data_IF_530845351432
#
_entry.id   IF_530845351432
#
_cell.length_a   1.000
_cell.length_b   1.000
_cell.length_c   1.000
_cell.angle_alpha   90.00
_cell.angle_beta   90.00
_cell.angle_gamma   90.00
#
_symmetry.space_group_name_H-M   'P 1'
#
loop_
_entity.id
_entity.type
_entity.pdbx_description
1 polymer ?
#
# COMPACT_ATOMS: atom_id res chain seq x y z
N UNK A 1 1.66 -17.44 -13.68
CA UNK A 1 1.91 -15.67 -13.42
C UNK A 1 2.21 -15.54 -11.77
N UNK A 2 3.04 -14.78 -11.84
CA UNK A 2 4.03 -14.28 -10.64
C UNK A 2 2.50 -13.41 -9.81
N UNK A 3 2.22 -13.65 -8.28
CA UNK A 3 1.25 -12.61 -8.05
C UNK A 3 1.81 -11.18 -7.65
N UNK A 4 0.73 -10.04 -7.98
CA UNK A 4 1.00 -9.10 -7.99
C UNK A 4 1.47 -8.33 -6.55
N UNK A 5 2.61 -8.04 -6.23
CA UNK A 5 3.35 -7.68 -4.33
C UNK A 5 3.00 -6.14 -4.28
N UNK A 6 2.45 -6.01 -3.33
CA UNK A 6 2.11 -4.36 -2.95
C UNK A 6 2.36 -4.30 -1.71
N UNK A 7 3.09 -3.28 -1.30
CA UNK A 7 3.89 -3.37 -0.05
C UNK A 7 3.29 -1.53 0.44
N UNK A 8 2.88 -2.11 1.82
CA UNK A 8 2.74 -0.59 2.59
C UNK A 8 3.90 -0.73 3.27
N UNK A 9 4.62 0.83 3.00
CA UNK A 9 5.80 1.00 4.33
C UNK A 9 5.62 2.76 4.26
N UNK A 10 6.21 2.64 5.82
CA UNK A 10 6.23 4.03 5.89
C UNK A 10 7.61 4.05 7.13
N UNK A 11 8.54 4.46 7.56
CA UNK A 11 9.15 4.71 8.90
C UNK A 11 8.54 5.58 10.37
N UNK A 12 7.27 5.86 9.85
CA UNK A 12 6.40 6.35 10.99
C UNK A 12 5.79 5.53 11.27
N UNK A 13 5.51 5.52 12.66
CA UNK A 13 4.58 4.59 13.32
C UNK A 13 2.94 5.20 12.86
N UNK A 14 1.83 5.05 13.30
CA UNK A 14 0.29 5.41 13.11
C UNK A 14 -0.38 5.79 11.71
N UNK A 15 0.74 6.07 10.88
CA UNK A 15 0.13 6.44 9.38
C UNK A 15 -0.64 5.83 8.77
N UNK A 16 -1.22 4.47 9.30
CA UNK A 16 -2.08 3.81 9.23
C UNK A 16 -1.65 2.66 7.47
N UNK A 17 -0.59 1.92 7.93
CA UNK A 17 0.14 1.17 6.67
C UNK A 17 -1.06 -0.47 6.88
N UNK A 18 -1.17 -0.88 8.19
CA UNK A 18 -1.81 -2.48 8.27
C UNK A 18 -3.31 -2.15 8.35
N UNK A 19 -3.56 -0.94 8.53
CA UNK A 19 -5.07 -0.37 8.36
C UNK A 19 -5.62 -1.03 6.56
N UNK A 20 -4.77 0.14 5.75
CA UNK A 20 -4.98 0.40 4.47
C UNK A 20 -4.27 -1.04 3.98
N UNK A 21 -3.33 -2.21 4.66
CA UNK A 21 -2.79 -3.09 3.96
C UNK A 21 -4.06 -3.94 3.90
N UNK A 22 -5.49 -4.48 5.34
CA UNK A 22 -5.95 -5.30 5.40
C UNK A 22 -6.91 -4.49 3.85
N UNK A 23 -7.61 -3.49 4.08
CA UNK A 23 -8.65 -2.84 3.66
C UNK A 23 -8.38 -3.20 1.87
N UNK A 24 -7.20 -2.75 1.63
CA UNK A 24 -6.61 -3.38 -0.15
C UNK A 24 -6.85 -4.86 -0.27
N UNK A 25 -6.48 -5.63 0.60
CA UNK A 25 -6.27 -7.00 0.72
C UNK A 25 -7.79 -7.95 0.90
N UNK A 26 -8.79 -7.19 1.40
CA UNK A 26 -10.10 -7.70 1.80
C UNK A 26 -11.06 -7.18 0.18
N UNK A 27 -10.98 -5.69 -0.32
CA UNK A 27 -11.19 -5.70 -1.41
C UNK A 27 -10.86 -6.19 -2.86
N UNK A 28 -9.26 -6.56 -2.66
CA UNK A 28 -8.81 -7.45 -3.83
C UNK A 28 -9.73 -9.27 -3.98
N UNK A 29 -10.35 -9.48 -2.66
CA UNK A 29 -10.65 -10.70 -1.95
C UNK A 29 -12.38 -10.41 -2.28
N UNK A 30 -12.65 -9.48 -2.00
CA UNK A 30 -14.54 -9.66 -2.47
C UNK A 30 -14.25 -9.64 -3.91
N UNK A 31 -13.31 -9.46 -4.95
CA UNK A 31 -12.88 -9.02 -6.49
C UNK A 31 -12.93 -10.14 -6.68
N UNK A 32 -12.85 -11.43 -6.21
CA UNK A 32 -12.70 -12.95 -5.97
C UNK A 32 -11.32 -13.63 -6.64
N UNK A 33 -10.43 -12.38 -5.91
CA UNK A 33 -8.94 -12.81 -6.40
C UNK A 33 -8.43 -13.75 -5.10
N UNK A 34 -7.41 -14.26 -5.04
CA UNK A 34 -6.51 -14.96 -4.09
C UNK A 34 -5.50 -14.22 -3.60
N UNK A 35 -5.88 -13.80 -2.40
CA UNK A 35 -5.01 -13.07 -1.65
C UNK A 35 -4.03 -13.66 -0.73
N UNK A 36 -2.72 -13.02 -0.92
CA UNK A 36 -1.63 -13.39 0.16
C UNK A 36 -1.66 -12.10 1.77
N UNK A 37 -1.70 -12.01 2.65
CA UNK A 37 -1.21 -10.87 3.88
C UNK A 37 0.15 -11.50 4.40
N UNK A 38 0.88 -10.10 4.25
CA UNK A 38 2.34 -10.99 5.10
C UNK A 38 2.69 -9.58 5.90
N UNK A 39 2.43 -9.51 7.09
CA UNK A 39 3.21 -9.22 8.38
C UNK A 39 4.79 -8.93 8.75
N UNK A 40 5.78 -8.03 8.13
CA UNK A 40 6.90 -7.56 8.78
C UNK A 40 7.11 -7.18 10.08
N UNK A 41 5.74 -6.99 10.68
CA UNK A 41 5.85 -5.85 11.92
C UNK A 41 5.31 -6.90 13.00
N UNK A 42 5.69 -8.20 12.55
CA UNK A 42 5.13 -9.37 13.48
C UNK A 42 5.34 -9.30 15.27
N UNK A 43 6.19 -7.83 15.94
CA UNK A 43 6.29 -7.43 17.06
C UNK A 43 4.95 -6.77 17.80
N UNK A 44 4.67 -5.94 17.04
CA UNK A 44 3.43 -5.09 16.73
C UNK A 44 2.22 -6.02 16.54
N UNK A 45 2.11 -6.78 15.42
CA UNK A 45 1.25 -7.53 14.61
C UNK A 45 -0.29 -7.12 14.07
N UNK A 46 -0.10 -5.62 14.59
CA UNK A 46 -1.54 -5.40 13.45
C UNK A 46 -2.20 -6.06 12.94
N UNK A 47 -1.60 -6.22 11.40
CA UNK A 47 -1.74 -6.62 10.27
C UNK A 47 -2.60 -8.10 10.80
N UNK A 48 -1.77 -8.83 11.70
CA UNK A 48 -2.16 -10.76 11.90
C UNK A 48 -3.38 -10.06 12.87
N UNK A 49 -3.48 -9.30 13.99
CA UNK A 49 -4.55 -9.37 15.04
C UNK A 49 -5.85 -8.87 13.97
N UNK A 50 -5.84 -7.81 12.68
CA UNK A 50 -6.51 -8.02 11.81
C UNK A 50 -6.76 -9.33 11.06
N UNK A 51 -6.43 -10.28 10.78
CA UNK A 51 -6.55 -11.36 10.31
C UNK A 51 -7.23 -12.33 11.21
N UNK A 52 -6.87 -12.70 12.24
CA UNK A 52 -6.81 -13.22 13.40
C UNK A 52 -8.45 -13.11 13.60
N UNK A 53 -8.53 -11.59 14.22
CA UNK A 53 -10.40 -11.18 14.15
C UNK A 53 -11.18 -11.25 13.36
N UNK A 54 -10.87 -10.60 11.78
CA UNK A 54 -11.23 -11.61 10.78
C UNK A 54 -11.77 -12.82 10.85
N UNK A 55 -11.21 -13.77 11.01
CA UNK A 55 -11.24 -15.65 11.17
C UNK A 55 -12.07 -15.46 12.60
N UNK A 56 -12.13 -15.18 13.70
CA UNK A 56 -12.85 -15.42 14.85
C UNK A 56 -13.96 -14.56 14.07
N UNK A 57 -14.58 -13.51 13.69
CA UNK A 57 -15.83 -12.90 13.13
C UNK A 57 -16.42 -14.25 12.00
N UNK A 58 -16.03 -14.70 10.90
CA UNK A 58 -16.73 -15.60 10.45
C UNK A 58 -16.57 -16.99 11.24
N UNK A 59 -15.98 -17.27 12.00
CA UNK A 59 -16.61 -18.36 12.85
C UNK A 59 -17.39 -18.31 13.89
N UNK A 60 -17.60 -17.25 14.50
CA UNK A 60 -18.76 -16.33 15.91
C UNK A 60 -19.98 -16.43 15.01
N UNK A 61 -19.61 -16.11 13.67
CA UNK A 61 -21.30 -15.87 13.23
C UNK A 61 -21.84 -16.45 12.25
N UNK A 62 -21.16 -17.67 11.84
CA UNK A 62 -21.29 -18.39 10.56
C UNK A 62 -21.40 -17.43 9.34
N UNK A 63 -20.67 -16.25 9.16
CA UNK A 63 -20.73 -15.65 8.00
C UNK A 63 -19.67 -15.89 7.30
N UNK A 64 -19.76 -16.03 5.82
CA UNK A 64 -18.82 -16.60 4.73
C UNK A 64 -18.47 -14.76 4.29
N UNK A 65 -17.03 -14.80 4.88
CA UNK A 65 -16.36 -13.62 4.23
C UNK A 65 -14.92 -14.41 3.76
N UNK A 66 -14.13 -13.59 2.33
CA UNK A 66 -13.22 -14.03 2.03
C UNK A 66 -12.20 -13.72 3.00
N UNK A 67 -11.13 -15.07 3.27
CA UNK A 67 -9.79 -14.99 4.20
C UNK A 67 -8.58 -15.00 3.18
N UNK A 68 -7.45 -13.91 3.85
CA UNK A 68 -6.58 -14.15 2.81
C UNK A 68 -5.76 -15.44 3.58
N UNK A 69 -4.56 -16.23 2.85
CA UNK A 69 -3.42 -16.99 3.06
C UNK A 69 -2.67 -15.54 4.39
N UNK A 70 -2.40 -16.06 5.23
CA UNK A 70 -1.41 -15.02 6.28
C UNK A 70 -0.39 -15.97 6.70
N UNK A 71 1.04 -15.10 6.53
CA UNK A 71 2.31 -14.87 7.21
C UNK A 71 2.76 -13.67 8.41
N UNK A 72 3.42 -14.01 9.21
CA UNK A 72 4.11 -13.27 9.91
C UNK A 72 5.43 -13.55 9.86
N UNK A 73 6.10 -12.71 9.74
CA UNK A 73 7.25 -12.72 9.81
C UNK A 73 8.16 -12.33 10.59
N UNK A 74 8.89 -12.80 11.94
CA UNK A 74 9.81 -11.82 12.86
C UNK A 74 10.89 -11.02 12.62
N UNK A 75 11.57 -10.08 12.94
CA UNK A 75 13.41 -9.88 12.07
C UNK A 75 14.06 -10.81 12.62
N UNK A 76 14.29 -11.46 11.79
CA UNK A 76 15.90 -12.60 12.04
C UNK A 76 17.41 -12.08 12.56
N UNK A 77 18.28 -12.32 12.87
CA UNK A 77 19.25 -11.75 13.73
C UNK A 77 20.19 -11.20 12.87
N UNK A 78 20.34 -11.68 11.42
CA UNK A 78 21.40 -10.85 10.12
C UNK A 78 20.61 -11.03 8.92
N UNK A 79 20.13 -9.89 8.54
CA UNK A 79 19.58 -9.13 7.55
C UNK A 79 19.84 -10.42 6.11
N UNK A 80 20.56 -10.90 5.47
CA UNK A 80 20.84 -11.84 4.96
C UNK A 80 19.52 -12.89 5.08
N UNK A 81 18.92 -13.31 6.20
CA UNK A 81 18.42 -14.24 6.77
C UNK A 81 16.65 -13.74 6.81
N UNK A 82 16.51 -12.73 7.16
CA UNK A 82 15.59 -11.65 6.30
C UNK A 82 14.99 -11.94 4.95
N UNK A 83 15.75 -11.56 4.22
CA UNK A 83 15.48 -11.87 2.60
C UNK A 83 15.35 -13.38 2.29
N UNK A 84 16.00 -14.03 3.18
CA UNK A 84 15.34 -15.49 2.42
C UNK A 84 14.43 -15.73 3.31
N UNK A 85 13.88 -15.50 4.79
CA UNK A 85 12.65 -16.05 4.99
C UNK A 85 11.53 -15.47 4.03
N UNK A 86 11.87 -14.17 3.85
CA UNK A 86 10.33 -13.47 3.05
C UNK A 86 10.59 -14.01 1.58
N UNK A 87 11.62 -14.28 0.98
CA UNK A 87 11.50 -15.38 -0.27
C UNK A 87 10.73 -16.41 -0.19
N UNK A 88 11.32 -16.82 0.80
CA UNK A 88 10.91 -18.16 1.08
C UNK A 88 8.74 -18.28 1.08
N UNK A 89 8.80 -17.01 1.89
CA UNK A 89 6.94 -17.15 1.97
C UNK A 89 6.94 -16.52 0.93
N UNK A 90 7.53 -15.77 0.34
CA UNK A 90 6.78 -15.58 -1.36
C UNK A 90 6.51 -16.64 -1.98
N UNK A 91 7.85 -17.65 -2.18
CA UNK A 91 7.72 -18.67 -2.84
C UNK A 91 6.08 -19.34 -2.50
N UNK A 92 5.68 -19.59 -1.03
CA UNK A 92 4.22 -20.64 -0.62
C UNK A 92 2.89 -19.73 -1.32
N UNK A 93 3.47 -18.07 -1.76
CA UNK A 93 2.26 -17.61 -2.21
C UNK A 93 1.91 -17.64 -3.71
N UNK A 94 2.47 -18.61 -4.45
CA UNK A 94 2.80 -18.31 -5.81
C UNK A 94 1.16 -18.54 -6.54
N UNK A 95 0.16 -19.15 -5.80
CA UNK A 95 -1.09 -19.81 -6.67
C UNK A 95 -1.93 -18.47 -6.14
N UNK A 96 -1.20 -17.02 -5.82
CA UNK A 96 -1.97 -16.24 -4.93
C UNK A 96 -2.01 -15.35 -6.62
N UNK A 97 -3.00 -14.33 -6.41
CA UNK A 97 -3.46 -13.48 -7.68
C UNK A 97 -2.20 -12.23 -7.23
N UNK A 98 -2.21 -11.66 -6.15
CA UNK A 98 -1.83 -10.78 -5.17
C UNK A 98 -1.27 -10.73 -4.17
N UNK A 99 0.10 -10.60 -3.22
CA UNK A 99 0.58 -10.46 -2.20
C UNK A 99 0.73 -9.25 -1.31
N UNK A 100 0.00 -8.83 -0.27
CA UNK A 100 -0.27 -7.73 0.42
C UNK A 100 0.82 -7.49 1.73
N UNK A 101 1.94 -6.69 1.48
CA UNK A 101 2.65 -6.63 2.83
C UNK A 101 2.53 -5.48 3.76
N UNK A 102 2.53 -5.83 5.15
CA UNK A 102 2.64 -4.64 5.79
C UNK A 102 3.82 -4.63 6.04
N UNK A 103 5.04 -3.64 6.44
CA UNK A 103 6.13 -3.43 7.20
C UNK A 103 6.32 -1.92 8.58
N UNK A 104 7.59 -2.94 9.18
CA UNK A 104 7.32 -2.44 10.27
C UNK A 104 7.57 -0.60 9.89
N UNK A 105 7.29 0.33 11.44
CA UNK A 105 7.12 1.70 10.73
C UNK A 105 9.18 1.94 11.79
N UNK A 106 10.04 1.61 11.52
CA UNK A 106 11.30 1.69 11.59
C UNK A 106 12.22 1.40 10.38
N UNK A 107 13.27 2.05 10.46
CA UNK A 107 14.59 1.20 9.31
C UNK A 107 15.07 -0.39 9.71
N UNK A 108 14.87 -1.47 9.14
CA UNK A 108 14.90 -2.55 8.90
C UNK A 108 15.46 -3.30 8.59
N UNK A 109 16.52 -4.38 8.12
CA UNK A 109 16.88 -4.99 7.06
C UNK A 109 15.18 -5.65 6.06
N UNK A 110 14.63 -6.55 7.27
CA UNK A 110 13.04 -6.59 6.26
C UNK A 110 12.41 -6.01 5.99
N UNK A 111 12.17 -4.72 6.62
CA UNK A 111 12.23 -3.99 6.27
C UNK A 111 12.02 -3.15 4.34
N UNK A 112 13.84 -3.14 4.65
CA UNK A 112 14.58 -3.17 2.87
C UNK A 112 14.16 -4.35 2.03
N UNK A 113 13.99 -5.66 2.59
CA UNK A 113 13.49 -6.83 1.92
C UNK A 113 12.24 -6.41 1.35
N UNK A 114 11.05 -6.53 2.57
CA UNK A 114 10.15 -6.10 1.73
C UNK A 114 9.56 -5.41 0.50
N UNK A 115 10.55 -3.96 0.94
CA UNK A 115 10.20 -2.63 -0.25
C UNK A 115 11.23 -3.68 -1.62
N UNK A 116 12.18 -3.95 -1.41
CA UNK A 116 12.82 -4.60 -2.66
C UNK A 116 11.88 -5.88 -3.83
N UNK A 117 11.22 -6.02 -3.01
CA UNK A 117 10.16 -6.97 -3.53
C UNK A 117 8.71 -6.82 -4.23
N UNK A 118 8.93 -5.11 -4.17
CA UNK A 118 7.47 -4.69 -4.58
C UNK A 118 7.47 -4.87 -5.95
N UNK A 119 6.21 -4.89 -6.42
CA UNK A 119 5.66 -3.92 -7.76
C UNK A 119 5.47 -2.71 -7.55
N UNK A 120 4.62 -2.27 -6.19
CA UNK A 120 3.93 -1.31 -6.02
C UNK A 120 4.45 -1.37 -4.19
N UNK A 121 4.96 -0.04 -3.64
CA UNK A 121 4.70 0.59 -3.01
C UNK A 121 4.03 1.22 -2.51
N UNK A 122 2.97 1.22 -1.47
CA UNK A 122 2.40 2.13 -1.03
C UNK A 122 2.61 2.90 0.38
N UNK A 123 3.02 4.42 0.03
CA UNK A 123 3.64 5.21 1.62
C UNK A 123 2.37 6.02 1.84
N UNK A 124 1.72 5.92 3.01
CA UNK A 124 0.86 6.53 3.80
C UNK A 124 1.46 7.24 4.70
N UNK A 125 1.09 8.78 4.29
CA UNK A 125 1.28 9.83 5.31
C UNK A 125 0.22 10.52 5.83
N UNK A 126 0.32 10.72 7.12
CA UNK A 126 -0.95 11.66 7.80
C UNK A 126 -0.93 12.95 7.07
N UNK A 127 -1.68 13.59 7.42
CA UNK A 127 -1.92 14.88 6.27
C UNK A 127 -1.14 16.41 7.60
N UNK A 128 0.11 16.25 7.70
CA UNK A 128 0.70 17.32 8.34
C UNK A 128 2.16 17.50 7.79
N UNK A 129 2.77 18.47 8.14
CA UNK A 129 4.04 18.93 7.56
C UNK A 129 5.19 18.08 8.47
N UNK A 130 4.63 17.66 9.43
CA UNK A 130 6.15 17.25 10.23
C UNK A 130 5.89 15.62 9.61
N UNK A 131 4.93 15.33 9.36
CA UNK A 131 4.77 13.85 7.98
C UNK A 131 5.49 13.95 6.89
N UNK A 132 5.53 14.87 6.24
CA UNK A 132 6.81 14.76 5.12
C UNK A 132 7.95 15.05 4.98
N UNK A 133 8.44 15.37 6.22
CA UNK A 133 10.05 14.94 6.53
C UNK A 133 9.92 13.38 6.22
N UNK A 134 9.47 12.48 6.44
CA UNK A 134 9.57 10.90 5.75
C UNK A 134 10.25 11.17 4.55
N UNK A 135 9.82 12.25 3.71
CA UNK A 135 9.78 11.94 2.65
C UNK A 135 11.30 12.97 2.38
N UNK A 136 11.32 14.28 2.75
CA UNK A 136 12.30 14.72 2.71
C UNK A 136 12.45 15.69 3.87
N UNK A 137 13.41 16.38 4.67
CA UNK A 137 13.54 17.31 5.05
C UNK A 137 13.17 18.65 4.66
N UNK A 138 12.80 19.64 5.14
CA UNK A 138 11.77 20.89 4.67
C UNK A 138 12.95 22.03 5.54
N UNK A 139 13.31 22.96 4.74
CA UNK A 139 13.31 23.80 5.05
C UNK A 139 11.97 24.63 6.07
N UNK A 140 12.35 25.13 7.24
CA UNK A 140 11.17 25.37 7.93
C UNK A 140 10.94 27.15 7.89
N UNK A 141 12.25 27.67 7.62
CA UNK A 141 11.46 29.49 7.23
C UNK A 141 11.49 29.35 5.45
N UNK A 142 12.26 29.06 4.60
CA UNK A 142 12.41 29.02 3.11
C UNK A 142 10.75 28.20 3.07
N UNK A 143 10.10 26.76 3.52
CA UNK A 143 9.63 25.97 2.67
C UNK A 143 9.80 25.18 1.75
N UNK A 144 10.89 25.06 1.61
CA UNK A 144 11.25 24.56 0.33
C UNK A 144 11.82 23.01 0.75
N UNK A 145 11.91 22.38 -0.42
CA UNK A 145 12.32 20.30 0.29
C UNK A 145 14.29 20.59 0.00
N UNK A 146 14.83 20.68 0.96
CA UNK A 146 16.27 20.61 1.23
C UNK A 146 17.15 19.21 0.45
N UNK A 147 16.70 18.05 1.11
CA UNK A 147 17.59 17.46 1.22
C UNK A 147 16.26 15.88 0.81
N UNK A 148 16.41 14.36 0.20
CA UNK A 148 15.80 13.62 0.26
C UNK A 148 15.97 12.93 2.11
N UNK A 149 15.07 12.42 2.06
CA UNK A 149 14.69 11.66 3.81
C UNK A 149 15.66 10.47 3.28
N UNK A 150 15.99 9.56 4.34
CA UNK A 150 16.37 8.39 4.73
C UNK A 150 15.43 7.41 3.81
N UNK A 151 13.81 7.70 4.29
CA UNK A 151 13.15 6.67 3.81
C UNK A 151 13.24 6.41 2.13
N UNK A 152 13.11 7.85 1.64
CA UNK A 152 13.13 8.12 0.36
C UNK A 152 14.39 7.31 -0.56
N UNK A 153 15.75 7.84 0.63
CA UNK A 153 16.92 6.67 -0.33
C UNK A 153 17.29 5.35 0.03
N UNK A 154 16.29 4.37 0.87
CA UNK A 154 15.72 3.02 0.91
C UNK A 154 14.73 2.77 -0.12
N UNK A 155 13.87 3.66 -0.36
CA UNK A 155 12.87 3.73 -1.56
C UNK A 155 13.52 3.40 -3.21
N UNK A 156 14.51 4.29 -2.82
CA UNK A 156 15.68 4.08 -3.91
C UNK A 156 16.37 2.76 -4.59
N UNK A 157 16.54 2.32 -2.95
CA UNK A 157 17.86 1.15 -2.67
C UNK A 157 16.89 -0.19 -3.22
N UNK A 158 15.85 0.06 -2.48
CA UNK A 158 14.60 -1.41 -2.82
C UNK A 158 14.61 -0.76 -4.79
N UNK A 159 14.23 0.06 -5.07
CA UNK A 159 13.98 0.10 -6.74
C UNK A 159 15.20 -0.60 -7.32
N UNK A 160 16.48 0.10 -7.14
CA UNK A 160 18.14 -0.76 -7.71
C UNK A 160 18.22 -1.96 -7.44
N UNK A 161 17.74 -2.77 -6.24
CA UNK A 161 17.52 -4.13 -5.51
C UNK A 161 16.72 -4.95 -6.58
N UNK A 162 15.65 -4.60 -7.08
CA UNK A 162 14.54 -4.85 -8.10
C UNK A 162 15.30 -5.32 -9.32
N UNK A 163 15.84 -3.94 -9.70
CA UNK A 163 15.91 -3.98 -11.18
C UNK A 163 17.63 -4.87 -11.11
N UNK A 164 18.17 -4.96 -10.14
CA UNK A 164 19.32 -6.21 -10.35
C UNK A 164 18.69 -7.20 -10.22
N UNK A 165 17.82 -7.92 -9.19
CA UNK A 165 17.76 -9.02 -9.11
C UNK A 165 16.56 -9.47 -10.41
N UNK A 166 15.95 -9.12 -10.58
CA UNK A 166 14.83 -9.62 -12.14
C UNK A 166 14.37 -8.71 -13.52
N UNK A 167 15.14 -7.54 -13.33
CA UNK A 167 15.07 -6.90 -14.43
C UNK A 167 13.41 -5.76 -14.26
N UNK A 168 13.03 -5.88 -12.69
CA UNK A 168 11.61 -5.06 -12.78
C UNK A 168 11.62 -3.89 -12.16
N UNK A 169 10.44 -3.03 -12.22
CA UNK A 169 10.26 -1.90 -11.52
C UNK A 169 9.20 -1.77 -10.68
N UNK A 170 9.49 -0.74 -9.76
CA UNK A 170 9.04 -0.59 -8.28
C UNK A 170 7.82 0.80 -8.76
N UNK A 171 6.90 0.87 -8.88
CA UNK A 171 5.64 1.82 -8.61
C UNK A 171 5.71 2.16 -7.10
N UNK A 172 6.02 3.60 -7.03
CA UNK A 172 6.11 4.46 -5.63
C UNK A 172 5.00 5.17 -5.89
N UNK A 173 4.12 4.96 -4.85
CA UNK A 173 2.55 5.95 -4.86
C UNK A 173 2.59 6.47 -3.29
N UNK A 174 2.36 7.57 -2.52
CA UNK A 174 1.96 8.43 -1.23
C UNK A 174 0.89 8.92 -1.46
N UNK A 175 0.22 8.37 -0.65
CA UNK A 175 -1.27 8.32 -0.31
C UNK A 175 -1.64 9.32 0.72
N UNK A 176 -1.82 10.49 1.24
CA UNK A 176 -2.58 11.16 2.05
C UNK A 176 -3.18 10.39 3.07
N UNK A 177 -3.25 10.42 4.29
CA UNK A 177 -3.80 9.80 4.84
C UNK A 177 -4.60 10.23 6.42
N UNK A 178 -5.86 10.08 6.97
CA UNK A 178 -6.17 10.74 8.15
C UNK A 178 -6.32 12.34 7.78
N UNK A 179 -6.57 12.50 6.78
CA UNK A 179 -7.30 13.90 5.93
C UNK A 179 -8.70 14.52 7.06
N UNK A 180 -8.02 15.38 7.77
CA UNK A 180 -9.19 15.74 8.74
C UNK A 180 -9.84 17.17 7.55
N UNK A 181 -10.98 17.28 8.79
CA UNK A 181 -12.21 18.36 7.91
C UNK A 181 -11.83 19.61 8.14
N UNK A 182 -11.10 20.05 9.12
CA UNK A 182 -10.41 21.34 9.23
C UNK A 182 -8.63 21.45 9.28
N UNK A 183 -8.68 22.88 8.68
CA UNK A 183 -7.45 23.66 8.30
C UNK A 183 -7.18 23.46 6.52
N UNK A 184 -8.13 24.24 5.65
CA UNK A 184 -8.00 23.70 4.55
C UNK A 184 -6.53 24.69 3.49
N UNK A 185 -6.02 25.28 4.95
CA UNK A 185 -4.84 26.13 4.24
C UNK A 185 -3.44 25.24 4.61
N UNK A 186 -3.48 24.43 5.84
CA UNK A 186 -2.51 23.40 5.65
C UNK A 186 -2.58 22.41 4.81
N UNK A 187 -3.64 22.01 4.36
CA UNK A 187 -4.30 21.17 3.51
C UNK A 187 -3.76 21.30 2.20
N UNK A 188 -3.74 22.30 1.46
CA UNK A 188 -3.61 23.15 -0.08
C UNK A 188 -1.60 22.94 0.27
N UNK A 189 -1.12 23.33 1.72
CA UNK A 189 0.21 23.76 1.95
C UNK A 189 0.73 22.41 1.42
N UNK A 190 0.33 21.50 2.53
CA UNK A 190 0.98 19.87 2.55
C UNK A 190 0.63 19.35 0.94
N UNK A 191 -0.49 19.34 0.38
CA UNK A 191 -0.70 19.08 -1.41
C UNK A 191 0.22 19.26 -2.04
N UNK A 192 0.70 20.95 -2.48
CA UNK A 192 1.36 21.76 -2.74
C UNK A 192 2.58 21.30 -2.52
N UNK A 193 3.94 20.57 -1.42
CA UNK A 193 4.47 20.62 -0.95
C UNK A 193 4.76 19.07 -1.80
N UNK A 194 4.03 17.77 -1.47
CA UNK A 194 3.70 16.45 -1.74
C UNK A 194 3.88 16.39 -3.48
N UNK A 195 3.23 17.65 -3.85
CA UNK A 195 3.27 17.59 -5.61
C UNK A 195 4.61 17.58 -6.02
N UNK A 196 5.33 18.92 -5.48
CA UNK A 196 6.84 19.50 -5.71
C UNK A 196 7.83 18.06 -5.23
N UNK A 197 7.59 17.39 -4.17
CA UNK A 197 8.72 16.06 -3.92
C UNK A 197 8.30 15.23 -5.09
N UNK A 198 7.01 14.72 -5.17
CA UNK A 198 6.96 13.93 -6.14
C UNK A 198 7.30 13.82 -7.62
N UNK A 199 7.77 14.90 -8.06
CA UNK A 199 8.78 15.25 -9.43
C UNK A 199 9.79 15.14 -9.24
N UNK A 200 10.43 15.70 -7.67
CA UNK A 200 11.85 15.69 -7.57
C UNK A 200 12.50 14.20 -6.85
N UNK A 201 11.76 13.02 -6.19
CA UNK A 201 11.61 11.67 -5.75
C UNK A 201 11.28 10.81 -6.79
N UNK A 202 10.12 11.16 -7.49
CA UNK A 202 9.95 10.15 -8.20
C UNK A 202 9.08 9.16 -7.97
N UNK A 203 7.87 9.69 -7.00
CA UNK A 203 6.54 8.68 -6.49
C UNK A 203 5.53 9.73 -7.53
N UNK A 204 4.20 9.23 -7.32
CA UNK A 204 3.16 9.03 -7.95
C UNK A 204 2.36 9.72 -6.27
N UNK A 205 1.36 10.45 -6.52
CA UNK A 205 0.62 10.80 -5.49
C UNK A 205 -0.89 10.26 -5.94
N UNK A 206 -1.40 9.36 -4.34
CA UNK A 206 -2.99 9.30 -4.94
C UNK A 206 -3.56 10.12 -4.30
N UNK A 207 -4.91 10.15 -4.65
CA UNK A 207 -5.98 10.97 -3.83
C UNK A 207 -5.60 10.79 -2.32
N UNK A 208 -6.24 11.57 -2.03
CA UNK A 208 -5.97 11.40 -0.26
C UNK A 208 -7.60 10.59 0.63
N UNK A 209 -7.19 9.73 1.96
CA UNK A 209 -8.16 9.25 2.74
C UNK A 209 -8.31 9.88 3.98
N UNK A 210 -9.93 10.17 3.90
CA UNK A 210 -10.37 10.55 5.27
C UNK A 210 -10.20 9.98 6.63
N UNK A 211 -10.42 11.16 7.76
CA UNK A 211 -10.10 10.17 8.96
C UNK A 211 -11.58 10.01 9.02
N UNK A 212 -11.65 8.40 9.74
CA UNK A 212 -13.33 8.26 10.19
C UNK A 212 -13.19 7.15 10.45
N UNK A 213 -14.23 7.48 11.98
CA UNK A 213 -14.15 6.27 13.19
C UNK A 213 -14.04 4.88 12.67
N UNK A 214 -15.23 4.56 11.50
CA UNK A 214 -15.53 3.09 11.08
C UNK A 214 -14.22 2.53 10.59
N UNK A 215 -13.01 2.93 10.28
CA UNK A 215 -11.52 2.28 10.33
C UNK A 215 -11.03 1.95 11.38
N UNK A 216 -11.68 2.59 12.91
CA UNK A 216 -11.10 1.69 14.28
C UNK A 216 -12.31 0.91 14.24
N UNK A 217 -13.21 1.11 14.46
CA UNK A 217 -14.63 0.12 14.82
C UNK A 217 -14.46 -1.37 14.28
N UNK A 218 -14.54 -1.25 12.93
CA UNK A 218 -14.42 -2.50 12.37
C UNK A 218 -12.84 -3.73 12.54
N UNK A 219 -12.05 -3.09 12.89
CA UNK A 219 -10.95 -3.49 13.28
C UNK A 219 -11.11 -4.58 14.51
N UNK A 220 -12.36 -4.36 15.56
CA UNK A 220 -12.11 -5.20 16.46
C UNK A 220 -12.87 -7.13 15.63
N UNK A 221 -13.39 -6.48 14.86
CA UNK A 221 -14.09 -8.31 14.05
C UNK A 221 -13.55 -8.51 12.67
N UNK A 222 -12.56 -7.79 12.66
CA UNK A 222 -11.48 -8.04 11.10
C UNK A 222 -12.57 -7.22 10.30
N UNK A 223 -13.05 -6.50 10.21
CA UNK A 223 -13.92 -5.94 9.13
C UNK A 223 -13.61 -5.19 8.20
N UNK A 224 -13.83 -4.48 7.31
CA UNK A 224 -13.58 -3.71 6.74
C UNK A 224 -14.87 -3.08 6.11
N UNK A 225 -14.25 -1.68 5.54
CA UNK A 225 -15.87 -1.12 4.55
C UNK A 225 -16.40 -1.62 3.20
N UNK A 226 -15.76 -2.62 2.88
CA UNK A 226 -16.07 -3.73 1.75
C UNK A 226 -17.34 -4.45 2.32
N UNK A 227 -16.42 -5.33 3.79
CA UNK A 227 -17.93 -5.65 3.98
C UNK A 227 -18.82 -5.44 4.19
N UNK A 228 -19.25 -4.56 4.38
CA UNK A 228 -20.72 -3.69 4.76
C UNK A 228 -21.43 -3.43 3.51
N UNK A 229 -21.23 -3.83 2.60
CA UNK A 229 -21.86 -4.27 1.38
C UNK A 229 -22.37 -5.69 1.53
N UNK A 230 -21.61 -6.48 1.62
CA UNK A 230 -21.50 -7.95 1.78
C UNK A 230 -22.76 -8.81 2.58
N UNK A 231 -22.34 -7.97 4.32
CA UNK A 231 -23.18 -8.48 5.14
C UNK A 231 -24.62 -8.01 5.39
N UNK A 232 -25.11 -7.25 4.34
CA UNK A 232 -26.12 -6.13 4.51
C UNK A 232 -26.96 -6.64 6.16
N UNK A 233 -26.02 -5.55 6.39
CA UNK A 233 -26.81 -4.92 7.93
C UNK A 233 -27.29 -4.14 7.71
N UNK A 234 -29.00 -4.56 8.39
CA UNK A 234 -30.07 -3.37 8.42
C UNK A 234 -30.17 -2.46 9.02
N UNK A 235 -28.92 -1.91 8.90
CA UNK A 235 -28.28 -0.40 9.22
C UNK A 235 -28.30 0.15 7.83
N UNK A 236 -29.44 1.01 7.73
CA UNK A 236 -28.60 2.34 6.36
C UNK A 236 -27.30 2.64 6.47
N UNK A 237 -26.79 1.99 4.91
CA UNK A 237 -25.18 2.34 4.49
C UNK A 237 -25.46 3.64 4.79
N UNK A 238 -24.80 4.43 6.20
CA UNK A 238 -24.36 6.00 6.04
C UNK A 238 -23.77 6.72 5.21
N UNK A 239 -23.60 7.73 4.88
CA UNK A 239 -23.06 8.47 4.01
C UNK A 239 -21.61 8.57 3.68
N UNK A 240 -21.09 8.39 5.07
CA UNK A 240 -19.46 8.08 5.73
C UNK A 240 -18.76 6.73 5.13
N UNK A 241 -19.73 5.68 5.01
CA UNK A 241 -19.27 4.38 4.96
C UNK A 241 -19.20 4.51 2.57
N UNK A 242 -20.25 5.12 2.36
CA UNK A 242 -19.96 5.07 0.81
C UNK A 242 -18.89 6.19 0.47
N UNK A 243 -18.77 6.44 1.20
CA UNK A 243 -17.77 7.88 0.72
C UNK A 243 -15.95 6.97 1.39
N UNK A 244 -15.94 6.46 2.10
CA UNK A 244 -14.85 5.39 2.82
C UNK A 244 -14.65 4.17 1.13
N UNK A 245 -15.34 4.04 0.87
CA UNK A 245 -15.76 3.26 -0.24
C UNK A 245 -14.81 3.80 -1.49
N UNK A 246 -15.41 4.82 -1.52
CA UNK A 246 -15.23 5.93 -3.00
C UNK A 246 -14.13 5.66 -2.66
N UNK A 247 -13.32 5.95 -1.27
CA UNK A 247 -11.71 6.49 -1.89
C UNK A 247 -10.74 5.35 -1.53
N UNK A 248 -11.43 4.08 -1.27
CA UNK A 248 -10.71 2.94 -1.23
C UNK A 248 -10.51 2.65 -2.57
N UNK A 249 -11.86 2.94 -3.54
CA UNK A 249 -11.70 2.66 -5.02
C UNK A 249 -10.61 3.49 -5.33
N UNK A 250 -10.37 5.12 -5.12
CA UNK A 250 -10.06 5.96 -6.05
C UNK A 250 -8.74 5.70 -5.68
N UNK A 251 -8.15 4.83 -4.51
CA UNK A 251 -7.01 3.94 -4.01
C UNK A 251 -6.40 3.06 -4.98
N UNK A 252 -7.33 1.85 -5.02
CA UNK A 252 -7.04 1.05 -6.21
C UNK A 252 -7.01 1.17 -7.34
N UNK A 253 -7.72 2.44 -8.05
CA UNK A 253 -7.69 2.83 -9.46
C UNK A 253 -5.78 3.58 -9.67
N UNK A 254 -5.63 4.64 -8.65
CA UNK A 254 -4.53 5.26 -8.39
C UNK A 254 -3.35 4.03 -8.30
N UNK A 255 -3.30 3.04 -7.81
CA UNK A 255 -2.57 1.72 -8.18
C UNK A 255 -2.44 0.86 -9.35
N UNK A 256 -3.64 1.59 -10.11
CA UNK A 256 -3.57 0.63 -11.46
C UNK A 256 -4.34 -1.10 -11.31
N UNK A 257 -4.59 -1.26 -10.04
CA UNK A 257 -5.21 -2.61 -9.76
C UNK A 257 -6.86 -2.16 -10.54
N UNK A 258 -6.58 -3.68 -11.29
CA UNK A 258 -8.02 -4.18 -12.27
C UNK A 258 -9.44 -4.00 -10.86
N UNK A 259 -10.72 -3.63 -11.28
CA UNK A 259 -11.68 -3.69 -10.38
C UNK A 259 -12.35 -5.15 -10.45
N UNK A 260 -11.81 -5.78 -11.51
CA UNK A 260 -12.94 -7.19 -11.90
C UNK A 260 -11.67 -8.30 -12.14
N UNK A 261 -12.04 -9.77 -11.82
CA UNK A 261 -11.11 -10.63 -12.21
C UNK A 261 -10.60 -10.80 -13.30
N UNK A 262 -11.66 -10.70 -14.08
CA UNK A 262 -11.41 -11.03 -15.57
C UNK A 262 -10.58 -9.65 -15.91
N UNK A 263 -10.71 -8.00 -15.25
CA UNK A 263 -9.47 -7.67 -15.97
C UNK A 263 -8.26 -7.53 -15.26
N UNK A 264 -8.14 -7.97 -14.03
CA UNK A 264 -6.78 -8.88 -13.02
C UNK A 264 -6.60 -9.44 -14.54
N UNK A 265 -6.93 -11.08 -14.86
CA UNK A 265 -6.48 -11.84 -15.43
C UNK A 265 -5.83 -11.47 -17.26
N UNK A 266 -6.69 -10.63 -17.70
CA UNK A 266 -6.39 -10.04 -18.46
C UNK A 266 -4.86 -8.98 -18.84
N UNK A 267 -4.84 -8.01 -17.66
CA UNK A 267 -3.74 -7.60 -17.44
C UNK A 267 -2.70 -8.14 -17.12
N UNK A 268 -2.58 -8.90 -16.88
CA UNK A 268 -1.71 -10.39 -16.19
C UNK A 268 -1.08 -11.05 -17.28
N UNK A 269 -1.62 -11.11 -18.45
CA UNK A 269 -1.62 -11.89 -19.59
C UNK A 269 -1.02 -10.89 -21.03
N UNK A 270 -0.43 -9.81 -20.34
CA UNK A 270 -0.24 -8.58 -21.26
C UNK A 270 1.63 -8.92 -21.26
N UNK A 271 2.27 -9.44 -22.13
CA UNK A 271 3.78 -8.77 -21.79
C UNK A 271 4.27 -7.77 -21.92
N UNK A 272 5.25 -7.49 -20.75
CA UNK A 272 6.21 -6.34 -20.84
C UNK A 272 6.34 -5.58 -22.00
N UNK A 273 6.26 -5.82 -23.09
CA UNK A 273 6.98 -5.49 -24.46
C UNK A 273 6.25 -4.16 -25.17
N UNK A 274 5.43 -3.43 -24.58
CA UNK A 274 4.99 -2.51 -24.97
C UNK A 274 5.29 -0.86 -24.70
N UNK A 275 6.16 -0.89 -23.57
CA UNK A 275 7.15 0.67 -22.87
C UNK A 275 7.99 0.81 -23.88
N UNK A 276 8.07 0.60 -25.00
CA UNK A 276 9.48 1.09 -26.16
C UNK A 276 9.35 1.51 -27.09
N UNK A 277 8.06 2.26 -27.37
CA UNK A 277 7.98 3.14 -28.44
C UNK A 277 8.18 4.47 -28.26
N UNK A 278 9.24 5.12 -27.57
CA UNK A 278 9.61 6.40 -27.99
C UNK A 278 9.01 6.84 -29.56
N UNK A 279 8.14 7.97 -29.62
CA UNK A 279 7.90 8.72 -30.42
C UNK A 279 9.10 8.92 -31.41
N UNK A 280 9.20 8.27 -32.63
CA UNK A 280 9.99 8.41 -33.73
C UNK A 280 9.76 10.10 -34.27
N UNK A 281 11.23 11.06 -33.66
CA UNK A 281 11.00 12.61 -34.01
C UNK A 281 11.41 12.48 -35.87
N UNK A 282 10.45 12.58 -36.66
CA UNK A 282 10.71 12.55 -37.98
C UNK A 282 11.68 13.79 -38.26
N UNK A 283 12.30 13.92 -38.44
CA UNK A 283 13.45 14.74 -39.15
C UNK A 283 13.37 15.66 -40.45
N UNK A 284 12.49 16.76 -40.67
CA UNK A 284 11.83 17.47 -41.79
C UNK A 284 13.51 17.64 -42.50
N UNK A 285 13.67 17.71 -43.55
CA UNK A 285 15.04 17.84 -44.38
C UNK A 285 14.35 20.16 -45.17
N UNK A 286 14.93 20.92 -44.90
CA UNK A 286 14.56 22.11 -45.17
C UNK A 286 15.93 22.86 -44.78
#
# INVERSE_FOLDING_TARGET
VNPKIIVFGNEKGGTGKSTLAMHLAVALMVRGLKVATIDLDAGQGTLSRYVANRASYAQRTGKEIPQSLHTAILPAPFQDADDAELSKALGNCGDCDAVVIDTPGHDSGLSLAGHSYADIIVTPLNDSLIDLDVLAGIDPIKKIIARPSRYSERAWKAKQMRARRDGGRIDWIVVRNRLGQLDARNKRLVGELITALAKRIGFRVAQGIAERVIYREMFLDGLTVEDLAVLKTDGQLVMSHVAARAELRSLMQALGLPETKAAWMASAAEPLSRANQSPNMSHAPG
#
